data_IF_240914340159
#
_entry.id   IF_240914340159
#
_cell.length_a   1.000
_cell.length_b   1.000
_cell.length_c   1.000
_cell.angle_alpha   90.00
_cell.angle_beta   90.00
_cell.angle_gamma   90.00
#
_symmetry.space_group_name_H-M   'P 1'
#
loop_
_entity.id
_entity.type
_entity.pdbx_description
1 polymer ?
#
# COMPACT_ATOMS: atom_id res chain seq x y z
N UNK A 1 -18.25 4.26 3.98
CA UNK A 1 -17.78 3.60 3.72
C UNK A 1 -17.54 2.95 2.10
N UNK A 2 -16.11 2.76 1.97
CA UNK A 2 -15.70 2.69 0.48
C UNK A 2 -16.35 1.19 0.39
N UNK A 3 -16.34 0.58 -1.47
CA UNK A 3 -16.79 -0.26 -1.44
C UNK A 3 -15.03 -0.83 -2.65
N UNK A 4 -15.33 -1.95 -3.20
CA UNK A 4 -14.65 -2.68 -3.45
C UNK A 4 -14.41 -1.71 -5.13
N UNK A 5 -15.32 -2.06 -5.57
CA UNK A 5 -15.76 -0.93 -7.05
C UNK A 5 -15.20 0.08 -6.88
N UNK A 6 -15.17 0.85 -5.87
CA UNK A 6 -14.64 2.35 -6.00
C UNK A 6 -13.32 2.01 -5.36
N UNK A 7 -12.66 1.41 -5.11
CA UNK A 7 -11.57 1.28 -4.79
C UNK A 7 -10.39 0.51 -6.15
N UNK A 8 -11.18 -0.01 -6.85
CA UNK A 8 -11.17 -0.35 -8.28
C UNK A 8 -10.86 0.48 -9.09
N UNK A 9 -12.23 1.14 -9.66
CA UNK A 9 -12.50 2.56 -9.55
C UNK A 9 -10.87 3.69 -9.74
N UNK A 10 -11.15 4.23 -8.12
CA UNK A 10 -9.97 4.90 -7.75
C UNK A 10 -8.42 4.27 -8.51
N UNK A 11 -7.95 3.77 -8.35
CA UNK A 11 -6.32 2.77 -8.11
C UNK A 11 -6.17 3.01 -9.92
N UNK A 12 -7.54 2.58 -10.82
CA UNK A 12 -7.25 2.62 -12.46
C UNK A 12 -7.11 4.22 -12.96
N UNK A 13 -7.90 4.77 -12.02
CA UNK A 13 -7.63 6.33 -12.04
C UNK A 13 -5.89 6.78 -12.44
N UNK A 14 -5.39 6.02 -11.61
CA UNK A 14 -3.57 6.42 -11.54
C UNK A 14 -3.07 5.60 -12.56
N UNK A 15 -3.68 5.09 -13.80
CA UNK A 15 -3.11 5.05 -15.27
C UNK A 15 -2.12 4.01 -15.19
N UNK A 16 -1.66 3.40 -13.76
CA UNK A 16 -0.60 2.82 -14.30
C UNK A 16 -0.89 1.16 -15.18
N UNK A 17 -0.01 1.43 -16.05
CA UNK A 17 -0.04 0.10 -17.03
C UNK A 17 -0.17 -0.94 -16.34
N UNK A 18 -1.37 -2.05 -17.04
CA UNK A 18 -1.20 -3.39 -16.58
C UNK A 18 -0.66 -4.02 -16.33
N UNK A 19 0.62 -4.44 -17.30
CA UNK A 19 2.40 -4.61 -17.09
C UNK A 19 2.99 -4.30 -16.38
N UNK A 20 3.20 -2.87 -15.87
CA UNK A 20 4.23 -2.44 -14.53
C UNK A 20 3.99 -3.23 -13.63
N UNK A 21 5.26 -3.68 -13.43
CA UNK A 21 4.93 -4.06 -11.79
C UNK A 21 4.94 -2.80 -10.88
N UNK A 22 4.05 -3.09 -9.48
CA UNK A 22 3.91 -1.91 -8.45
C UNK A 22 4.63 -2.53 -7.47
N UNK A 23 5.24 -1.32 -6.59
CA UNK A 23 5.17 -1.49 -5.08
C UNK A 23 4.57 -0.59 -4.26
N UNK A 24 4.02 -1.52 -3.55
CA UNK A 24 2.79 -0.84 -2.55
C UNK A 24 2.98 -0.27 -1.66
N UNK A 25 2.54 0.50 -0.63
CA UNK A 25 2.83 0.50 0.60
C UNK A 25 1.36 1.78 1.01
N UNK A 26 0.62 0.93 1.91
CA UNK A 26 -0.78 1.25 2.13
C UNK A 26 -1.17 1.47 3.63
N UNK A 27 -1.51 2.58 3.79
CA UNK A 27 -2.05 2.55 5.18
C UNK A 27 -3.79 2.54 5.20
N UNK A 28 -4.08 1.49 5.82
CA UNK A 28 -5.56 1.04 5.79
C UNK A 28 -6.76 2.37 6.26
N UNK A 29 -6.33 2.91 7.72
CA UNK A 29 -6.79 3.70 7.92
C UNK A 29 -6.85 5.20 7.14
N UNK A 30 -6.23 5.44 6.53
CA UNK A 30 -6.03 6.35 5.65
C UNK A 30 -7.01 6.48 4.66
N UNK A 31 -7.87 5.45 4.59
CA UNK A 31 -9.00 4.97 3.69
C UNK A 31 -10.48 5.22 4.06
N UNK A 32 -10.44 5.40 5.66
CA UNK A 32 -11.27 4.92 6.42
C UNK A 32 -11.56 3.97 6.60
N UNK A 33 -13.70 3.85 6.39
CA UNK A 33 -14.07 2.35 6.86
C UNK A 33 -14.17 2.01 5.22
N UNK A 34 -13.88 0.75 5.13
CA UNK A 34 -13.49 -0.34 3.90
C UNK A 34 -14.61 -1.53 4.01
N UNK A 35 -15.60 -1.05 3.33
CA UNK A 35 -16.55 -2.51 3.54
C UNK A 35 -15.47 -3.97 3.09
N UNK A 36 -16.01 -4.76 4.17
CA UNK A 36 -14.60 -5.99 4.26
C UNK A 36 -13.46 -6.20 4.52
N UNK A 37 -13.09 -4.69 5.16
CA UNK A 37 -11.70 -4.51 5.32
C UNK A 37 -10.50 -4.70 4.51
N UNK A 38 -9.35 -5.27 5.42
CA UNK A 38 -8.19 -5.17 4.20
C UNK A 38 -7.86 -5.52 3.08
N UNK A 39 -8.99 -6.86 3.26
CA UNK A 39 -9.23 -8.16 2.14
C UNK A 39 -10.18 -7.47 0.57
N UNK A 40 -11.18 -6.26 0.92
CA UNK A 40 -11.32 -5.23 -0.31
C UNK A 40 -9.93 -4.71 -0.48
N UNK A 41 -9.61 -4.03 0.07
CA UNK A 41 -8.86 -3.32 -0.63
C UNK A 41 -7.66 -4.23 -1.67
N UNK A 42 -7.14 -5.48 -0.95
CA UNK A 42 -6.11 -5.94 -1.29
C UNK A 42 -6.97 -7.05 -2.85
N UNK A 43 -8.05 -7.07 -2.73
CA UNK A 43 -8.88 -7.77 -3.69
C UNK A 43 -8.65 -6.43 -4.83
N UNK A 44 -9.13 -5.45 -4.80
CA UNK A 44 -9.03 -4.23 -5.47
C UNK A 44 -7.74 -3.91 -5.85
N UNK A 45 -6.92 -3.66 -5.22
CA UNK A 45 -5.09 -3.55 -5.63
C UNK A 45 -4.61 -4.77 -6.56
N UNK A 46 -4.71 -6.03 -6.54
CA UNK A 46 -4.41 -7.64 -6.77
C UNK A 46 -5.49 -7.50 -8.29
N UNK A 47 -6.44 -6.66 -9.18
CA UNK A 47 -7.66 -6.47 -9.65
C UNK A 47 -6.83 -5.27 -10.63
N UNK A 48 -6.13 -4.38 -9.96
CA UNK A 48 -6.08 -3.15 -11.15
C UNK A 48 -4.36 -2.97 -11.35
N UNK A 49 -3.57 -4.00 -10.12
CA UNK A 49 -1.83 -4.38 -10.30
C UNK A 49 -1.65 -5.67 -10.48
N UNK A 50 -1.90 -6.51 -11.06
CA UNK A 50 -1.54 -8.33 -10.83
C UNK A 50 -0.01 -8.56 -10.73
N UNK A 51 0.65 -7.36 -10.37
CA UNK A 51 2.21 -7.56 -10.36
C UNK A 51 2.85 -6.74 -8.98
N UNK A 52 2.09 -7.01 -7.85
CA UNK A 52 2.27 -6.35 -6.94
C UNK A 52 3.33 -7.01 -5.84
N UNK A 53 4.22 -5.86 -4.70
CA UNK A 53 5.39 -6.53 -4.15
C UNK A 53 4.74 -5.45 -2.77
N UNK A 54 4.78 -5.71 -1.69
CA UNK A 54 4.51 -4.92 -0.66
C UNK A 54 5.69 -5.26 0.47
N UNK A 55 5.99 -3.93 1.28
CA UNK A 55 7.50 -4.33 2.39
C UNK A 55 6.53 -5.29 3.35
N UNK A 56 7.73 -6.67 4.05
CA UNK A 56 6.80 -7.00 5.24
C UNK A 56 8.07 -7.54 6.11
N UNK A 57 8.28 -5.73 6.74
CA UNK A 57 9.26 -5.69 7.30
C UNK A 57 8.97 -6.13 8.46
N UNK A 58 9.89 -7.14 9.75
CA UNK A 58 9.67 -7.71 10.76
C UNK A 58 10.54 -6.42 11.97
N UNK A 59 9.89 -6.34 12.16
CA UNK A 59 10.11 -4.86 13.29
C UNK A 59 10.85 -5.06 14.54
N UNK A 60 10.67 -6.60 15.03
CA UNK A 60 11.19 -7.07 16.06
C UNK A 60 13.02 -7.29 15.97
N UNK A 61 13.56 -7.31 14.58
CA UNK A 61 14.68 -7.59 14.06
C UNK A 61 14.86 -6.25 13.48
N UNK A 62 14.42 -5.09 13.58
CA UNK A 62 14.74 -3.39 12.96
C UNK A 62 15.83 -3.17 13.78
N UNK A 63 16.89 -3.05 13.28
CA UNK A 63 17.78 -1.71 13.83
C UNK A 63 18.07 -0.11 13.08
N UNK A 64 17.52 0.52 13.72
CA UNK A 64 17.18 1.55 13.51
C UNK A 64 18.72 2.65 13.61
N UNK A 65 19.59 3.10 12.48
CA UNK A 65 20.07 3.56 12.84
C UNK A 65 20.18 5.21 13.53
N UNK A 66 21.14 6.16 14.27
CA UNK A 66 21.13 6.71 15.12
C UNK A 66 20.76 8.13 13.95
N UNK A 67 21.60 8.32 13.07
CA UNK A 67 21.49 9.43 11.91
C UNK A 67 21.26 8.41 10.32
N UNK A 68 20.23 9.45 9.45
CA UNK A 68 20.16 9.15 7.88
C UNK A 68 19.82 10.16 7.11
N UNK A 69 19.69 9.97 5.98
CA UNK A 69 19.28 10.60 4.93
C UNK A 69 17.26 11.37 5.47
N UNK A 70 17.56 12.36 5.15
CA UNK A 70 15.73 13.25 5.60
C UNK A 70 15.06 12.61 4.61
N UNK A 71 13.78 12.64 5.15
CA UNK A 71 12.63 12.53 4.14
C UNK A 71 12.09 11.31 3.30
N UNK A 72 13.15 10.27 3.75
CA UNK A 72 13.04 8.74 3.72
C UNK A 72 11.80 7.61 4.37
N UNK A 73 11.08 8.65 4.96
CA UNK A 73 9.74 8.04 5.64
C UNK A 73 10.35 6.49 7.05
N UNK A 74 11.74 7.38 7.31
CA UNK A 74 12.27 6.33 8.80
C UNK A 74 12.06 7.55 9.90
N UNK A 75 11.39 7.23 11.01
CA UNK A 75 12.05 7.76 12.24
C UNK A 75 13.42 7.48 12.84
N UNK A 76 14.34 7.98 12.70
CA UNK A 76 16.01 7.52 13.25
C UNK A 76 16.07 8.24 14.36
N UNK A 77 16.42 7.24 15.25
CA UNK A 77 16.83 7.20 16.98
C UNK A 77 17.39 6.23 17.66
#
# INVERSE_FOLDING_TARGET
MLTFRQLLKSIRQLNIPPDAPVIAHASLSAFGEVHGGAETLLGALLTACPRVMMPAFTYKTMVIPEVGPENNGMEYG
#
